data_IF_145061275752
#
_entry.id   IF_145061275752
#
_cell.length_a   1.000
_cell.length_b   1.000
_cell.length_c   1.000
_cell.angle_alpha   90.00
_cell.angle_beta   90.00
_cell.angle_gamma   90.00
#
_symmetry.space_group_name_H-M   'P 1'
#
loop_
_entity.id
_entity.type
_entity.pdbx_description
1 polymer ?
#
# COMPACT_ATOMS: atom_id res chain seq x y z
N UNK A 1 20.28 16.67 15.69
CA UNK A 1 21.06 16.46 15.23
C UNK A 1 21.07 17.36 13.50
N UNK A 2 21.34 18.56 13.02
CA UNK A 2 21.13 19.18 12.29
C UNK A 2 21.32 18.78 11.07
N UNK A 3 21.85 17.77 10.63
CA UNK A 3 21.96 16.90 9.31
C UNK A 3 21.48 16.47 8.41
N UNK A 4 20.25 16.47 8.98
CA UNK A 4 18.52 15.57 8.32
C UNK A 4 18.60 14.42 8.24
N UNK A 5 17.98 13.41 7.67
CA UNK A 5 17.74 12.11 6.98
C UNK A 5 19.46 11.25 6.92
N UNK A 6 19.62 10.08 7.59
CA UNK A 6 21.09 9.74 6.95
C UNK A 6 20.84 8.84 5.83
N UNK A 7 19.56 8.16 5.34
CA UNK A 7 19.39 7.67 4.58
C UNK A 7 17.51 7.29 4.16
N UNK A 8 17.74 7.89 2.89
CA UNK A 8 16.00 7.75 2.40
C UNK A 8 15.70 6.27 1.52
N UNK A 9 15.23 5.46 2.18
CA UNK A 9 15.19 3.87 0.62
C UNK A 9 13.47 3.99 0.98
N UNK A 10 13.15 4.04 -0.26
CA UNK A 10 11.44 4.62 -0.78
C UNK A 10 11.30 3.66 -1.99
N UNK A 11 11.42 2.32 -2.06
CA UNK A 11 10.74 1.92 -4.02
C UNK A 11 9.84 2.03 -3.64
N UNK A 12 8.89 2.26 -4.51
CA UNK A 12 7.59 2.60 -5.22
C UNK A 12 6.55 1.75 -5.30
N UNK A 13 5.69 1.35 -4.57
CA UNK A 13 5.01 0.26 -4.24
C UNK A 13 4.09 0.27 -5.80
N UNK A 14 3.88 1.36 -6.53
CA UNK A 14 2.61 1.70 -7.93
C UNK A 14 4.20 1.20 -8.87
N UNK A 15 4.81 0.78 -8.47
CA UNK A 15 5.66 0.37 -9.56
C UNK A 15 5.83 -1.09 -10.33
N UNK A 16 6.05 -1.43 -11.58
CA UNK A 16 5.56 -2.40 -12.45
C UNK A 16 5.86 -3.89 -11.84
N UNK A 17 5.00 -4.32 -11.29
CA UNK A 17 5.25 -6.09 -10.47
C UNK A 17 6.01 -6.76 -11.15
N UNK A 18 7.59 -6.78 -10.78
CA UNK A 18 8.51 -7.53 -11.95
C UNK A 18 8.48 -9.18 -11.89
N UNK A 19 7.41 -9.72 -10.08
CA UNK A 19 7.57 -11.16 -10.10
C UNK A 19 6.38 -11.48 -11.30
N UNK A 20 5.51 -10.63 -11.45
CA UNK A 20 4.40 -10.72 -12.63
C UNK A 20 5.04 -11.33 -13.91
N UNK A 21 5.14 -12.07 -14.50
CA UNK A 21 5.98 -12.07 -15.67
C UNK A 21 4.99 -11.50 -16.85
N UNK A 22 3.63 -11.37 -16.75
CA UNK A 22 2.72 -10.85 -17.51
C UNK A 22 2.41 -10.10 -17.29
N UNK A 23 2.87 -8.57 -16.27
CA UNK A 23 2.42 -7.64 -15.98
C UNK A 23 2.46 -6.42 -17.05
N UNK A 24 1.39 -5.75 -17.15
CA UNK A 24 1.06 -4.65 -17.96
C UNK A 24 1.47 -3.33 -17.21
N UNK A 25 1.69 -2.39 -18.15
CA UNK A 25 1.69 -1.02 -17.15
C UNK A 25 0.57 -0.56 -16.40
N UNK A 26 0.59 -0.17 -15.27
CA UNK A 26 -0.56 -0.18 -13.76
C UNK A 26 -0.91 -1.75 -13.13
N UNK A 27 -0.04 -2.56 -13.50
CA UNK A 27 -0.33 -3.97 -12.88
C UNK A 27 1.45 -3.94 -11.94
N UNK A 28 0.53 -3.00 -10.55
CA UNK A 28 1.84 -2.79 -9.57
C UNK A 28 1.51 -3.80 -8.50
N UNK A 29 3.00 -4.26 -7.54
CA UNK A 29 2.61 -4.73 -6.44
C UNK A 29 1.46 -5.06 -5.56
N UNK A 30 1.20 -4.02 -5.72
CA UNK A 30 -0.59 -4.12 -4.81
C UNK A 30 -1.72 -5.33 -5.78
N UNK A 31 -1.24 -5.39 -7.11
CA UNK A 31 -2.21 -6.48 -7.28
C UNK A 31 -2.10 -7.83 -7.54
N UNK A 32 -1.20 -8.46 -6.43
CA UNK A 32 -1.27 -9.75 -5.94
C UNK A 32 -0.63 -10.48 -4.50
N UNK A 33 -1.15 -10.95 -3.98
CA UNK A 33 -0.17 -11.56 -2.40
C UNK A 33 0.55 -11.29 -2.62
N UNK A 34 1.44 -12.42 -3.26
CA UNK A 34 3.42 -12.56 -3.22
C UNK A 34 3.88 -11.23 -4.05
N UNK A 35 3.46 -10.42 -4.39
CA UNK A 35 3.75 -9.09 -5.28
C UNK A 35 4.18 -8.21 -4.17
N UNK A 36 3.21 -7.65 -2.97
CA UNK A 36 3.08 -7.31 -1.78
C UNK A 36 4.41 -7.52 -0.76
N UNK A 37 4.54 -8.84 -0.89
CA UNK A 37 5.42 -9.31 0.43
C UNK A 37 6.61 -9.22 -0.61
N UNK A 38 6.90 -9.36 -1.92
CA UNK A 38 8.17 -9.17 -2.72
C UNK A 38 8.39 -7.56 -2.65
N UNK A 39 7.48 -7.56 -2.57
CA UNK A 39 7.99 -5.43 -2.07
C UNK A 39 8.16 -5.33 -0.82
N UNK A 40 7.26 -5.63 0.20
CA UNK A 40 8.18 -5.27 1.60
C UNK A 40 9.37 -6.17 1.86
N UNK A 41 9.77 -7.22 1.34
CA UNK A 41 10.79 -7.68 1.19
C UNK A 41 11.89 -6.57 1.08
N UNK A 42 12.25 -5.77 0.17
CA UNK A 42 13.35 -4.97 -0.28
C UNK A 42 12.93 -3.93 0.95
N UNK A 43 11.97 -3.79 1.74
CA UNK A 43 12.22 -2.59 3.01
C UNK A 43 13.08 -3.81 3.68
N UNK A 44 12.62 -4.70 4.25
CA UNK A 44 13.11 -5.90 5.28
C UNK A 44 14.56 -5.85 4.75
N UNK A 45 15.12 -6.38 3.57
CA UNK A 45 16.15 -6.15 3.76
C UNK A 45 17.16 -4.90 3.63
N UNK A 46 16.38 -4.34 3.56
CA UNK A 46 17.24 -2.82 3.90
C UNK A 46 17.27 -2.71 5.40
N UNK A 47 16.18 -2.70 6.42
CA UNK A 47 16.64 -2.63 7.23
C UNK A 47 17.17 -3.27 8.29
N UNK A 48 17.45 -4.69 7.71
CA UNK A 48 18.56 -6.11 8.54
C UNK A 48 19.80 -5.14 8.26
N UNK A 49 19.90 -4.56 6.48
CA UNK A 49 21.58 -3.69 6.18
C UNK A 49 21.66 -2.55 7.57
N UNK A 50 20.54 -1.87 7.44
CA UNK A 50 20.75 -0.98 8.45
C UNK A 50 21.07 -1.76 9.98
N UNK A 51 20.71 -2.42 10.57
CA UNK A 51 21.22 -3.30 11.60
C UNK A 51 23.11 -3.48 11.18
N UNK A 52 22.85 -3.78 10.38
CA UNK A 52 24.27 -4.55 10.35
C UNK A 52 25.32 -3.22 9.77
N UNK A 53 24.86 -1.92 9.99
CA UNK A 53 25.87 -0.48 9.93
C UNK A 53 26.14 0.17 8.72
N UNK A 54 25.29 -0.75 7.67
CA UNK A 54 25.69 -0.47 5.82
C UNK A 54 23.72 0.33 5.74
N UNK A 55 24.38 0.63 4.45
CA UNK A 55 23.40 1.43 3.47
C UNK A 55 21.72 0.55 3.45
N UNK A 56 20.99 0.89 2.94
CA UNK A 56 19.74 -0.05 2.75
C UNK A 56 20.07 -0.72 1.29
N UNK A 57 20.94 -0.36 0.69
CA UNK A 57 21.80 -1.43 -0.70
C UNK A 57 22.50 -2.26 -0.26
N UNK A 58 23.39 -2.38 0.69
CA UNK A 58 24.36 -2.96 1.16
C UNK A 58 25.79 -2.49 0.84
N UNK A 59 26.25 -1.42 -0.09
CA UNK A 59 26.86 -0.91 -1.01
C UNK A 59 27.96 0.18 0.26
N UNK A 60 27.40 0.68 1.25
CA UNK A 60 28.37 1.34 2.01
C UNK A 60 28.21 1.14 3.35
N UNK A 61 29.25 0.79 4.27
CA UNK A 61 29.02 1.27 5.95
C UNK A 61 29.12 2.22 6.61
N UNK A 62 28.04 2.81 7.24
CA UNK A 62 27.71 4.35 7.54
C UNK A 62 27.61 3.95 8.90
N UNK A 63 27.18 3.02 9.91
CA UNK A 63 27.00 2.51 11.30
C UNK A 63 25.71 2.81 11.33
N UNK A 64 25.03 2.25 12.25
CA UNK A 64 23.93 1.78 12.39
C UNK A 64 23.07 3.06 13.00
N UNK A 65 21.68 3.14 12.21
CA UNK A 65 21.03 4.70 12.70
C UNK A 65 20.16 4.42 14.00
N UNK A 66 20.41 5.92 14.76
CA UNK A 66 19.87 5.53 15.84
C UNK A 66 18.14 5.42 15.77
N UNK A 67 17.40 5.71 14.69
CA UNK A 67 15.97 5.77 14.56
C UNK A 67 16.17 4.94 12.93
N UNK A 68 15.44 3.47 13.06
CA UNK A 68 14.89 3.44 12.01
C UNK A 68 13.39 2.80 12.09
N UNK A 69 13.15 2.49 10.63
CA UNK A 69 11.38 2.24 10.05
C UNK A 69 11.36 1.82 8.75
N UNK A 70 9.83 1.27 8.87
CA UNK A 70 9.09 1.01 7.70
C UNK A 70 8.22 0.34 7.68
N UNK A 71 7.17 0.35 6.88
CA UNK A 71 5.88 0.46 6.71
C UNK A 71 5.58 -0.87 6.20
N UNK A 72 4.99 -1.98 6.78
CA UNK A 72 4.10 -3.20 5.92
C UNK A 72 2.91 -2.87 5.05
N UNK A 73 2.75 -2.97 3.97
CA UNK A 73 1.87 -3.15 2.66
C UNK A 73 1.27 -4.48 2.95
N UNK A 74 1.92 -5.26 3.39
CA UNK A 74 1.38 -6.93 3.20
C UNK A 74 -0.14 -7.12 3.73
N UNK A 75 -0.70 -6.73 4.92
CA UNK A 75 -1.36 -6.18 5.80
C UNK A 75 -2.73 -5.73 5.00
N UNK A 76 -2.21 -4.95 4.29
CA UNK A 76 -3.28 -3.77 3.71
C UNK A 76 -4.01 -4.33 2.93
N UNK A 77 -2.46 -5.27 1.94
CA UNK A 77 -3.24 -5.95 0.65
C UNK A 77 -3.85 -7.30 0.76
N UNK A 78 -3.50 -7.71 1.81
CA UNK A 78 -3.95 -9.08 2.57
C UNK A 78 -5.98 -8.95 3.16
N UNK A 79 -6.35 -7.56 3.45
CA UNK A 79 -7.44 -7.01 3.80
C UNK A 79 -8.34 -6.78 3.04
N UNK A 80 -7.82 -6.36 1.38
CA UNK A 80 -8.71 -5.78 0.76
C UNK A 80 -8.50 -5.86 -0.78
N UNK A 81 -7.93 -6.97 -1.10
CA UNK A 81 -7.45 -7.25 -2.36
C UNK A 81 -8.55 -8.74 -2.09
N UNK A 82 -9.66 -8.63 -3.15
CA UNK A 82 -10.74 -9.62 -3.14
C UNK A 82 -10.24 -11.23 -3.17
N UNK A 83 -9.49 -11.09 -4.15
CA UNK A 83 -9.14 -12.42 -4.79
C UNK A 83 -7.43 -12.51 -5.25
N UNK A 84 -7.54 -13.90 -5.85
CA UNK A 84 -5.76 -13.50 -6.09
C UNK A 84 -5.17 -13.13 -7.14
N UNK A 85 -4.09 -12.34 -7.62
CA UNK A 85 -3.68 -11.66 -8.48
C UNK A 85 -3.44 -12.83 -9.54
N UNK A 86 -2.17 -12.06 -10.88
CA UNK A 86 -1.65 -12.76 -11.97
C UNK A 86 -0.37 -13.63 -11.23
N UNK A 87 0.27 -12.69 -10.70
CA UNK A 87 1.37 -13.08 -9.90
C UNK A 87 1.28 -14.47 -8.82
N UNK A 88 0.10 -14.55 -8.32
CA UNK A 88 -0.42 -15.64 -7.20
C UNK A 88 -0.15 -16.86 -7.78
N UNK A 89 0.71 -17.83 -7.44
CA UNK A 89 0.34 -19.23 -7.77
C UNK A 89 -0.58 -19.87 -7.21
N UNK A 90 -1.28 -19.74 -6.34
CA UNK A 90 -2.56 -20.37 -6.26
C UNK A 90 -3.31 -18.99 -5.77
N UNK A 91 -4.46 -20.00 -7.04
CA UNK A 91 -5.17 -19.26 -7.47
C UNK A 91 -6.76 -19.24 -6.54
N UNK A 92 -6.94 -20.03 -5.28
CA UNK A 92 -7.90 -20.20 -4.40
C UNK A 92 -7.71 -18.85 -3.32
N UNK A 93 -6.27 -18.45 -2.97
CA UNK A 93 -6.25 -17.32 -1.96
C UNK A 93 -7.61 -16.05 -2.34
N UNK A 94 -8.29 -16.12 -0.98
CA UNK A 94 -8.79 -14.56 -1.30
C UNK A 94 -8.36 -13.87 0.23
N UNK A 95 -8.72 -12.75 -0.23
CA UNK A 95 -8.29 -11.71 1.28
C UNK A 95 -9.05 -11.23 2.14
N UNK A 96 -8.92 -10.89 3.24
CA UNK A 96 -10.03 -10.42 3.94
C UNK A 96 -10.08 -11.42 5.26
N UNK A 97 -11.19 -11.41 5.73
CA UNK A 97 -11.07 -12.34 7.20
C UNK A 97 -12.41 -13.62 6.82
N UNK A 98 -12.17 -14.69 7.22
CA UNK A 98 -13.15 -15.37 6.72
C UNK A 98 -14.63 -15.69 7.64
N UNK A 99 -14.82 -14.66 8.57
CA UNK A 99 -15.62 -14.50 9.29
C UNK A 99 -16.16 -13.30 9.92
N UNK A 100 -17.12 -13.11 10.66
CA UNK A 100 -17.38 -11.32 11.21
C UNK A 100 -16.57 -11.69 12.74
N UNK A 101 -15.80 -13.01 13.00
CA UNK A 101 -15.34 -12.46 14.14
C UNK A 101 -13.63 -12.12 13.95
N UNK A 102 -13.06 -11.86 12.89
CA UNK A 102 -11.70 -11.67 12.26
C UNK A 102 -11.43 -12.74 12.51
N UNK A 103 -11.83 -13.83 12.28
CA UNK A 103 -10.68 -15.04 11.65
C UNK A 103 -9.86 -14.51 10.32
N UNK A 104 -8.59 -14.70 10.47
CA UNK A 104 -7.86 -14.15 8.70
C UNK A 104 -8.23 -15.34 7.91
N UNK A 105 -8.59 -14.82 6.88
CA UNK A 105 -8.68 -15.77 5.67
C UNK A 105 -7.04 -16.27 5.14
N UNK A 106 -7.36 -17.08 4.18
CA UNK A 106 -6.25 -18.08 3.92
C UNK A 106 -5.22 -16.52 2.99
N UNK A 107 -5.20 -15.80 2.61
CA UNK A 107 -4.33 -14.96 1.99
C UNK A 107 -3.75 -13.75 3.11
N UNK A 108 -4.85 -13.70 4.34
CA UNK A 108 -4.63 -12.99 5.15
C UNK A 108 -3.82 -13.25 6.35
N UNK A 109 -3.59 -14.62 6.63
CA UNK A 109 -2.93 -15.43 7.29
C UNK A 109 -1.85 -15.56 6.75
N UNK A 110 -1.44 -15.59 5.61
CA UNK A 110 0.14 -15.63 5.06
C UNK A 110 0.64 -14.29 5.18
N UNK A 111 -0.30 -13.57 4.96
CA UNK A 111 0.11 -11.66 5.01
C UNK A 111 0.93 -11.61 6.62
N UNK A 112 0.10 -12.12 7.45
CA UNK A 112 0.44 -12.18 8.96
C UNK A 112 1.46 -12.94 9.25
N UNK A 113 1.95 -14.08 8.42
CA UNK A 113 2.72 -14.66 9.19
C UNK A 113 4.09 -14.18 8.28
N UNK A 114 4.45 -14.04 7.35
CA UNK A 114 5.23 -13.01 6.58
C UNK A 114 5.70 -11.55 7.40
N UNK A 115 4.68 -10.98 7.94
CA UNK A 115 5.17 -10.03 9.07
C UNK A 115 5.83 -10.13 10.24
N UNK A 116 5.24 -11.59 10.91
CA UNK A 116 5.78 -11.86 11.79
C UNK A 116 7.21 -12.41 11.48
N UNK A 117 7.09 -13.14 10.87
CA UNK A 117 8.29 -13.82 10.10
C UNK A 117 10.00 -12.88 9.85
N UNK A 118 9.25 -11.45 9.32
CA UNK A 118 9.98 -10.58 8.87
C UNK A 118 10.66 -9.67 10.32
N UNK A 119 9.53 -9.46 11.84
CA UNK A 119 10.01 -8.93 12.91
C UNK A 119 10.53 -10.38 13.13
N UNK A 120 10.30 -11.03 13.64
CA UNK A 120 11.80 -12.05 13.68
C UNK A 120 12.76 -12.18 13.21
N UNK A 121 12.95 -12.23 11.97
CA UNK A 121 14.44 -11.73 11.17
C UNK A 121 15.24 -9.99 11.95
N UNK A 122 14.22 -9.30 12.51
CA UNK A 122 15.00 -8.07 12.92
C UNK A 122 15.72 -8.54 14.40
N UNK A 123 14.40 -8.84 15.02
CA UNK A 123 15.16 -9.60 16.49
C UNK A 123 16.39 -10.47 16.71
N UNK A 124 16.45 -11.26 15.57
CA UNK A 124 17.50 -12.12 15.10
C UNK A 124 18.76 -11.22 15.27
N UNK A 125 18.95 -10.45 14.25
CA UNK A 125 19.54 -9.44 13.31
C UNK A 125 20.21 -8.47 14.79
N UNK A 126 19.42 -7.93 15.52
CA UNK A 126 19.75 -6.77 16.58
C UNK A 126 20.69 -7.73 17.69
N UNK A 127 19.99 -9.17 17.63
CA UNK A 127 20.95 -9.72 18.87
C UNK A 127 21.88 -10.09 18.27
N UNK A 128 22.28 -10.75 16.94
CA UNK A 128 23.58 -10.91 16.50
C UNK A 128 24.29 -9.68 16.49
N UNK A 129 24.25 -8.83 16.66
CA UNK A 129 24.33 -7.30 16.38
C UNK A 129 25.00 -7.27 17.84
N UNK A 130 24.41 -7.62 18.98
CA UNK A 130 24.25 -7.12 20.37
C UNK A 130 23.46 -6.04 20.50
N UNK A 131 22.63 -5.28 19.59
CA UNK A 131 21.83 -3.88 19.53
C UNK A 131 20.61 -4.41 20.03
N UNK A 132 19.99 -5.62 20.62
CA UNK A 132 18.94 -5.59 21.16
C UNK A 132 18.00 -5.60 22.07
N UNK A 133 19.43 -5.50 23.20
CA UNK A 133 19.21 -5.55 24.63
C UNK A 133 18.83 -3.13 25.00
N UNK A 134 19.54 -2.69 23.62
CA UNK A 134 19.50 -1.10 23.52
C UNK A 134 18.72 -0.67 22.84
N UNK A 135 17.60 -1.45 22.26
CA UNK A 135 16.96 -0.97 21.07
C UNK A 135 15.58 -1.05 21.35
N UNK A 136 14.72 -0.03 21.63
CA UNK A 136 13.00 -0.02 21.53
C UNK A 136 12.69 0.06 20.32
N UNK A 137 11.72 -1.13 20.26
CA UNK A 137 10.83 -1.66 18.95
C UNK A 137 9.24 -1.36 19.47
N UNK A 138 8.79 -0.47 17.86
CA UNK A 138 7.58 0.05 18.35
C UNK A 138 6.77 -0.46 17.20
N UNK A 139 5.44 -1.61 17.38
CA UNK A 139 5.20 -1.85 16.60
C UNK A 139 3.42 -1.28 16.53
N UNK A 140 3.30 -0.68 15.63
CA UNK A 140 1.43 0.10 15.44
C UNK A 140 1.01 0.03 13.89
N UNK A 141 0.21 0.26 14.41
CA UNK A 141 -1.01 0.22 13.00
C UNK A 141 -1.36 1.73 12.43
N UNK A 142 -1.14 2.25 11.28
CA UNK A 142 -2.33 3.52 10.48
C UNK A 142 -3.69 3.34 11.08
N UNK A 143 -4.34 2.20 10.45
CA UNK A 143 -5.59 2.24 10.44
C UNK A 143 -6.05 0.95 10.36
N UNK A 144 -7.40 0.03 9.81
CA UNK A 144 -7.59 -0.83 8.90
C UNK A 144 -7.65 -0.01 7.71
N UNK A 145 -8.08 -1.52 6.84
CA UNK A 145 -8.81 -1.26 5.61
C UNK A 145 -10.16 -1.97 5.19
N UNK A 146 -10.75 -2.87 4.95
CA UNK A 146 -11.95 -3.48 5.04
C UNK A 146 -13.02 -4.34 6.08
N UNK A 147 -14.03 -3.89 5.88
CA UNK A 147 -15.09 -4.41 7.17
C UNK A 147 -14.42 -6.24 7.25
N UNK A 148 -14.13 -6.49 8.75
CA UNK A 148 -14.50 -7.69 9.07
C UNK A 148 -15.30 -8.51 8.48
N UNK A 149 -16.95 -8.19 8.93
CA UNK A 149 -17.60 -9.29 8.03
C UNK A 149 -17.93 -8.63 6.38
N UNK A 150 -17.49 -9.47 5.62
CA UNK A 150 -17.42 -9.32 4.12
C UNK A 150 -18.98 -9.32 3.62
N UNK A 151 -19.86 -9.43 4.47
CA UNK A 151 -21.51 -9.10 3.85
C UNK A 151 -21.67 -7.51 4.13
N UNK A 152 -20.94 -6.69 4.84
CA UNK A 152 -20.87 -5.07 4.91
C UNK A 152 -19.87 -4.66 3.79
N UNK A 153 -19.56 -5.28 3.52
CA UNK A 153 -18.36 -4.92 2.27
C UNK A 153 -18.88 -4.44 1.16
N UNK A 154 -19.20 -2.90 0.37
CA UNK A 154 -19.48 -2.49 -0.79
C UNK A 154 -18.31 -1.94 -1.13
N UNK A 155 -17.82 -3.03 -2.80
CA UNK A 155 -17.42 -2.26 -3.76
C UNK A 155 -17.04 -1.26 -4.58
N UNK A 156 -16.86 -0.39 -4.62
CA UNK A 156 -17.15 0.91 -5.40
C UNK A 156 -15.80 0.99 -6.78
N UNK A 157 -16.56 1.38 -7.78
CA UNK A 157 -15.37 1.27 -8.75
C UNK A 157 -14.78 2.97 -9.13
N UNK A 158 -13.34 2.72 -9.12
CA UNK A 158 -12.52 4.40 -9.32
C UNK A 158 -12.81 4.47 -10.74
N UNK A 159 -14.01 3.94 -11.69
CA UNK A 159 -14.52 3.71 -13.36
C UNK A 159 -15.31 5.02 -13.07
N UNK A 160 -15.91 5.18 -11.67
CA UNK A 160 -16.95 5.76 -11.70
C UNK A 160 -16.57 7.30 -11.84
N UNK A 161 -15.44 7.81 -10.68
CA UNK A 161 -14.85 9.09 -10.60
C UNK A 161 -14.39 9.86 -12.26
N UNK A 162 -13.68 8.98 -13.17
CA UNK A 162 -13.23 9.41 -14.18
C UNK A 162 -14.67 9.55 -15.41
N UNK A 163 -15.72 9.31 -14.75
CA UNK A 163 -16.99 9.73 -15.77
C UNK A 163 -17.48 11.31 -15.15
N UNK A 164 -16.97 11.73 -14.05
CA UNK A 164 -17.94 13.02 -13.73
C UNK A 164 -17.38 13.75 -14.69
N UNK A 165 -18.64 14.54 -14.42
CA UNK A 165 -18.56 15.64 -16.19
C UNK A 165 -17.21 16.72 -15.79
N UNK A 166 -16.34 17.22 -16.60
CA UNK A 166 -15.32 17.50 -16.92
C UNK A 166 -14.20 16.74 -16.76
N UNK A 167 -14.23 15.65 -16.25
CA UNK A 167 -13.54 14.74 -15.59
C UNK A 167 -12.50 14.05 -16.85
N UNK A 168 -12.56 13.41 -18.21
CA UNK A 168 -11.75 13.00 -18.99
C UNK A 168 -10.24 13.62 -18.92
N UNK A 169 -9.72 14.32 -20.22
CA UNK A 169 -8.27 14.20 -19.27
C UNK A 169 -7.71 15.75 -18.72
N UNK A 170 -8.85 16.45 -18.05
CA UNK A 170 -8.57 17.35 -17.32
C UNK A 170 -9.09 16.89 -15.61
N UNK A 171 -8.60 15.41 -15.16
CA UNK A 171 -9.53 14.88 -13.91
C UNK A 171 -8.62 13.99 -13.73
N UNK A 172 -8.08 13.98 -12.51
CA UNK A 172 -7.47 12.71 -11.56
C UNK A 172 -8.25 12.79 -10.40
N UNK A 173 -7.81 11.00 -10.06
CA UNK A 173 -9.09 10.68 -8.87
C UNK A 173 -7.70 9.69 -8.26
N UNK A 174 -7.94 10.17 -6.74
CA UNK A 174 -7.30 8.74 -5.88
C UNK A 174 -8.05 8.20 -4.98
N UNK A 175 -8.42 7.32 -4.91
CA UNK A 175 -9.55 6.08 -4.59
C UNK A 175 -8.46 5.09 -3.51
N UNK A 176 -9.43 5.08 -2.69
CA UNK A 176 -9.12 4.19 -1.19
C UNK A 176 -10.60 4.30 -0.51
N UNK A 177 -10.08 3.97 1.47
CA UNK A 177 -11.03 4.05 1.77
C UNK A 177 -12.07 5.79 1.38
N UNK A 178 -11.96 6.38 0.91
CA UNK A 178 -12.27 7.73 0.19
C UNK A 178 -11.58 7.81 -1.20
N UNK A 179 -12.49 8.86 -1.86
CA UNK A 179 -12.26 8.80 -3.20
C UNK A 179 -12.02 10.80 -3.00
N UNK A 180 -10.87 10.85 -3.26
CA UNK A 180 -10.32 12.48 -3.73
C UNK A 180 -10.11 12.95 -5.16
N UNK A 181 -11.11 13.45 -5.72
CA UNK A 181 -11.03 14.12 -6.96
C UNK A 181 -10.97 15.45 -7.20
N UNK A 182 -10.23 15.46 -8.52
CA UNK A 182 -9.57 16.59 -9.15
C UNK A 182 -10.23 17.01 -10.51
N UNK A 183 -10.72 18.32 -11.05
CA UNK A 183 -10.89 18.69 -11.75
C UNK A 183 -9.30 19.72 -11.90
N UNK A 184 -8.96 19.91 -13.73
CA UNK A 184 -8.08 20.90 -13.73
C UNK A 184 -8.39 22.23 -13.45
N UNK A 185 -7.58 23.56 -13.52
CA UNK A 185 -7.52 24.51 -12.79
C UNK A 185 -8.54 25.01 -13.64
N UNK A 186 -8.75 24.92 -15.09
CA UNK A 186 -9.55 25.19 -16.28
C UNK A 186 -10.92 24.88 -15.79
N UNK A 187 -10.84 24.01 -15.18
CA UNK A 187 -12.73 23.01 -15.33
C UNK A 187 -13.08 23.69 -13.60
N UNK A 188 -12.09 23.62 -12.81
CA UNK A 188 -12.91 24.07 -11.76
C UNK A 188 -13.19 25.68 -11.52
N UNK A 189 -13.04 26.54 -12.75
CA UNK A 189 -13.37 27.44 -13.20
C UNK A 189 -14.67 27.92 -14.37
N UNK A 190 -14.23 27.21 -14.66
CA UNK A 190 -15.33 26.64 -15.90
C UNK A 190 -16.95 26.34 -16.16
N UNK A 191 -17.69 26.72 -16.94
CA UNK A 191 -18.91 26.99 -16.86
C UNK A 191 -19.14 25.52 -17.67
N UNK A 192 -20.04 24.47 -17.74
CA UNK A 192 -20.65 23.54 -18.57
C UNK A 192 -21.73 23.57 -19.22
N UNK A 193 -21.16 24.20 -20.74
CA UNK A 193 -22.07 24.44 -21.58
C UNK A 193 -23.43 23.98 -21.69
N UNK A 194 -23.76 22.56 -21.05
CA UNK A 194 -25.23 21.83 -21.37
C UNK A 194 -25.61 22.28 -19.94
N UNK A 195 -25.13 22.36 -19.21
CA UNK A 195 -26.51 22.48 -17.67
C UNK A 195 -26.28 23.87 -17.30
N UNK A 196 -25.13 25.07 -18.08
CA UNK A 196 -25.29 26.06 -17.19
C UNK A 196 -24.31 26.43 -15.91
N UNK A 197 -23.91 25.06 -15.67
CA UNK A 197 -23.68 24.95 -13.69
C UNK A 197 -22.02 25.23 -14.03
N UNK A 198 -21.12 25.57 -13.01
CA UNK A 198 -19.85 24.58 -12.83
C UNK A 198 -19.59 23.67 -13.06
N UNK A 199 -18.38 23.35 -13.59
CA UNK A 199 -18.11 21.77 -13.85
C UNK A 199 -17.96 20.68 -12.85
N UNK A 200 -16.97 21.94 -11.41
CA UNK A 200 -17.48 20.92 -10.29
C UNK A 200 -18.47 20.62 -9.77
N UNK A 201 -19.80 21.61 -9.39
CA UNK A 201 -21.57 21.47 -9.32
C UNK A 201 -21.33 20.38 -10.08
N UNK A 202 -21.29 20.43 -11.38
CA UNK A 202 -21.73 18.90 -11.54
C UNK A 202 -20.86 17.79 -11.93
N UNK A 203 -19.32 17.86 -11.47
CA UNK A 203 -18.83 16.53 -11.02
C UNK A 203 -19.77 16.04 -9.64
N UNK A 204 -20.02 17.21 -8.62
CA UNK A 204 -20.35 16.70 -7.49
C UNK A 204 -21.25 15.79 -7.34
N UNK A 205 -22.55 16.44 -7.98
CA UNK A 205 -24.18 16.09 -8.22
C UNK A 205 -24.19 14.69 -8.45
N UNK A 206 -23.06 14.69 -10.06
CA UNK A 206 -22.78 13.05 -10.16
C UNK A 206 -22.46 11.91 -9.49
N UNK A 207 -21.39 12.52 -8.72
CA UNK A 207 -20.46 11.43 -7.62
C UNK A 207 -21.91 11.12 -6.55
N UNK A 208 -22.40 12.10 -6.10
CA UNK A 208 -23.23 11.80 -4.92
C UNK A 208 -24.61 10.87 -5.37
N UNK A 209 -24.46 10.81 -6.63
CA UNK A 209 -26.07 10.49 -7.60
C UNK A 209 -25.13 8.89 -7.72
N UNK A 210 -24.26 8.26 -7.60
CA UNK A 210 -23.60 7.07 -7.85
C UNK A 210 -22.61 6.67 -7.22
#
# INVERSE_FOLDING_TARGET
>A
SGKGLDELFTPEINSQDTIDKGAKPGDDYTKSFVGVRSYDSLKVQAVLNWIDGYNGTRTQHQGVPAIFGMNFQAVSVGQKLAKAGNADTDKSLVGGYADAKATPGNALTQQFQFVDDALGKFINELKAQNLYDSTLIIISAKHGQSPINLADRVAISDSLYSKAPGFGANGFEICDDAALVWLSPELQQATNPATGNPYYADAKAYILAH
#
